data_IF_542083047006
#
_entry.id   IF_542083047006
#
_cell.length_a   1.000
_cell.length_b   1.000
_cell.length_c   1.000
_cell.angle_alpha   90.00
_cell.angle_beta   90.00
_cell.angle_gamma   90.00
#
_symmetry.space_group_name_H-M   'P 1'
#
loop_
_entity.id
_entity.type
_entity.pdbx_description
1 polymer ?
#
# COMPACT_ATOMS: atom_id res chain seq x y z
N UNK A 1 -21.62 9.34 -16.68
CA UNK A 1 -20.65 8.15 -15.80
C UNK A 1 -20.78 8.54 -14.10
N UNK A 2 -21.65 7.85 -13.25
CA UNK A 2 -21.54 7.72 -12.20
C UNK A 2 -20.05 7.34 -11.51
N UNK A 3 -19.35 8.28 -10.57
CA UNK A 3 -18.14 8.11 -10.32
C UNK A 3 -18.28 6.95 -9.35
N UNK A 4 -16.54 5.97 -9.50
CA UNK A 4 -16.87 5.28 -8.35
C UNK A 4 -17.23 5.47 -6.65
N UNK A 5 -17.98 6.34 -6.41
CA UNK A 5 -18.35 7.26 -4.93
C UNK A 5 -18.80 5.57 -4.27
N UNK A 6 -19.48 4.37 -4.26
CA UNK A 6 -19.74 3.19 -3.30
C UNK A 6 -18.14 2.31 -2.87
N UNK A 7 -17.77 1.94 -4.38
CA UNK A 7 -16.17 1.46 -3.88
C UNK A 7 -15.09 2.01 -3.43
N UNK A 8 -15.27 3.47 -3.79
CA UNK A 8 -14.29 4.07 -2.76
C UNK A 8 -14.61 4.37 -1.39
N UNK A 9 -15.76 4.88 -1.44
CA UNK A 9 -16.28 5.42 -0.27
C UNK A 9 -16.34 4.30 0.49
N UNK A 10 -16.83 2.80 0.71
CA UNK A 10 -16.66 1.72 1.34
C UNK A 10 -15.18 1.08 2.10
N UNK A 11 -14.50 1.34 0.86
CA UNK A 11 -12.66 1.08 1.41
C UNK A 11 -12.23 2.43 2.05
N UNK A 12 -12.67 3.51 1.81
CA UNK A 12 -12.29 4.23 3.20
C UNK A 12 -12.64 4.42 4.45
N UNK A 13 -13.91 3.98 4.23
CA UNK A 13 -14.29 4.23 5.45
C UNK A 13 -13.86 3.16 6.67
N UNK A 14 -14.17 1.56 5.69
CA UNK A 14 -13.10 0.31 5.99
C UNK A 14 -11.63 0.56 7.24
N UNK A 15 -11.10 1.80 5.68
CA UNK A 15 -9.35 2.05 6.11
C UNK A 15 -9.36 2.85 7.15
N UNK A 16 -10.33 3.76 7.19
CA UNK A 16 -10.19 4.57 8.82
C UNK A 16 -10.64 3.82 9.94
N UNK A 17 -11.94 2.75 10.13
CA UNK A 17 -11.98 2.35 11.22
C UNK A 17 -10.58 1.55 11.63
N UNK A 18 -9.92 0.82 10.56
CA UNK A 18 -8.82 -0.23 10.69
C UNK A 18 -7.53 0.56 11.25
N UNK A 19 -7.62 2.14 10.94
CA UNK A 19 -6.37 3.05 10.96
C UNK A 19 -6.53 3.58 12.52
N UNK A 20 -8.23 3.43 13.02
CA UNK A 20 -8.21 4.27 14.27
C UNK A 20 -7.92 3.01 15.21
N UNK A 21 -8.43 1.44 14.93
CA UNK A 21 -7.52 0.54 15.83
C UNK A 21 -6.24 0.49 15.71
N UNK A 22 -5.86 0.78 14.52
CA UNK A 22 -4.12 0.57 14.36
C UNK A 22 -3.44 1.41 15.41
N UNK A 23 -4.37 2.69 15.45
CA UNK A 23 -3.56 3.70 16.07
C UNK A 23 -3.80 3.58 17.77
N UNK A 24 -4.75 3.39 18.24
CA UNK A 24 -4.98 2.60 19.53
C UNK A 24 -3.96 1.47 19.99
N UNK A 25 -3.73 0.58 19.10
CA UNK A 25 -2.90 -0.80 19.27
C UNK A 25 -1.59 -0.19 19.27
N UNK A 26 -0.31 1.16 18.50
CA UNK A 26 0.20 1.20 18.35
C UNK A 26 0.52 2.05 19.07
N UNK A 27 -0.45 3.12 20.06
CA UNK A 27 0.31 3.89 21.18
C UNK A 27 0.23 2.97 22.26
N UNK A 28 -0.77 1.87 22.60
CA UNK A 28 -0.57 1.18 23.12
C UNK A 28 0.37 0.22 23.66
N UNK A 29 1.28 -0.35 22.59
CA UNK A 29 2.32 -0.69 22.74
C UNK A 29 3.49 0.42 22.86
N UNK A 30 3.55 1.27 22.08
CA UNK A 30 4.41 2.34 22.13
C UNK A 30 4.81 2.78 23.94
N UNK A 31 3.60 2.84 24.58
CA UNK A 31 3.51 3.29 26.16
C UNK A 31 4.04 2.20 26.74
N UNK A 32 3.36 0.91 26.11
CA UNK A 32 3.70 -0.23 27.34
C UNK A 32 5.65 -0.41 26.98
N UNK A 33 6.33 0.17 25.74
CA UNK A 33 7.63 -0.07 25.46
C UNK A 33 8.17 1.29 26.33
N UNK A 34 7.70 2.25 26.54
CA UNK A 34 8.04 3.66 26.97
C UNK A 34 8.36 3.39 28.53
N UNK A 35 7.09 2.48 28.87
CA UNK A 35 7.12 2.46 30.54
C UNK A 35 8.05 1.31 31.54
N UNK A 36 8.47 0.57 30.14
CA UNK A 36 9.31 -1.13 30.95
C UNK A 36 10.42 -1.15 29.86
N UNK A 37 10.65 -0.78 29.15
CA UNK A 37 12.02 -0.35 28.32
C UNK A 37 12.48 0.73 27.82
N UNK A 38 13.31 0.45 26.65
CA UNK A 38 13.84 1.67 26.18
C UNK A 38 12.96 1.74 24.63
N UNK A 39 12.83 3.62 24.41
CA UNK A 39 12.59 4.03 23.05
C UNK A 39 13.68 4.39 22.50
N UNK A 40 14.71 3.70 21.69
CA UNK A 40 15.39 4.44 20.99
C UNK A 40 15.30 4.78 19.26
N UNK A 41 13.89 4.45 19.19
CA UNK A 41 13.84 5.25 17.57
C UNK A 41 12.13 4.35 17.17
N UNK A 42 11.19 5.33 16.05
CA UNK A 42 9.94 4.85 16.10
C UNK A 42 9.17 3.66 16.05
N UNK A 43 8.08 3.39 16.70
CA UNK A 43 7.35 2.36 16.76
C UNK A 43 6.74 2.62 15.56
N UNK A 44 5.91 3.68 15.05
CA UNK A 44 5.33 4.31 14.24
C UNK A 44 5.70 3.28 12.82
N UNK A 45 7.25 3.24 12.83
CA UNK A 45 8.11 3.11 11.38
C UNK A 45 8.02 1.69 11.54
N UNK A 46 8.32 1.11 12.60
CA UNK A 46 8.41 -0.55 12.23
C UNK A 46 6.58 -0.79 11.92
N UNK A 47 5.85 -0.15 12.62
CA UNK A 47 4.20 -0.85 12.19
C UNK A 47 3.67 -0.38 10.70
N UNK A 48 4.29 0.41 9.97
CA UNK A 48 3.90 0.61 8.47
C UNK A 48 3.92 -0.13 8.01
N UNK A 49 4.54 -1.44 8.39
CA UNK A 49 4.51 -2.92 7.41
C UNK A 49 3.45 -3.37 7.86
N UNK A 50 2.53 -3.36 8.63
CA UNK A 50 0.84 -3.56 8.62
C UNK A 50 0.44 -3.11 7.73
N UNK A 51 0.14 -1.60 7.46
CA UNK A 51 -0.19 -0.66 6.50
C UNK A 51 0.13 -1.33 4.75
N UNK A 52 1.39 -1.56 4.54
CA UNK A 52 1.86 -1.87 3.46
C UNK A 52 1.09 -3.52 2.63
N UNK A 53 1.04 -4.54 4.07
CA UNK A 53 -0.30 -5.57 3.47
C UNK A 53 -1.21 -5.13 3.86
N UNK A 54 -2.06 -4.21 4.70
CA UNK A 54 -3.42 -4.01 4.31
C UNK A 54 -3.82 -3.28 2.84
N UNK A 55 -2.77 -2.49 2.62
CA UNK A 55 -2.59 -1.97 0.95
C UNK A 55 -2.48 -2.83 0.16
N UNK A 56 -1.86 -4.07 -0.27
CA UNK A 56 -1.74 -5.60 -0.93
C UNK A 56 -3.27 -5.91 -0.67
N UNK A 57 -3.68 -6.40 0.51
CA UNK A 57 -5.27 -6.89 0.25
C UNK A 57 -6.17 -6.17 -0.07
N UNK A 58 -6.18 -4.95 0.20
CA UNK A 58 -7.38 -4.17 -0.78
C UNK A 58 -7.25 -4.13 -1.96
N UNK A 59 -5.73 -3.78 -2.69
CA UNK A 59 -5.52 -4.53 -4.51
C UNK A 59 -5.97 -5.79 -4.08
N UNK A 60 -5.68 -6.78 -3.62
CA UNK A 60 -6.74 -7.93 -4.35
C UNK A 60 -8.00 -7.89 -3.80
N UNK A 61 -8.97 -7.50 -2.99
CA UNK A 61 -10.43 -7.69 -2.65
C UNK A 61 -10.57 -6.88 -4.05
N UNK A 62 -10.34 -5.85 -4.05
CA UNK A 62 -10.68 -5.00 -5.63
C UNK A 62 -11.07 -5.85 -7.18
N UNK A 63 -10.17 -7.37 -7.15
CA UNK A 63 -10.47 -7.95 -7.76
C UNK A 63 -11.48 -8.92 -7.81
N UNK A 64 -10.96 -9.48 -6.19
CA UNK A 64 -11.81 -11.09 -6.02
C UNK A 64 -13.40 -10.47 -5.99
N UNK A 65 -13.71 -9.55 -5.01
CA UNK A 65 -14.89 -9.31 -4.02
C UNK A 65 -15.89 -8.58 -5.98
N UNK A 66 -14.80 -7.45 -6.15
CA UNK A 66 -15.86 -6.18 -6.83
C UNK A 66 -15.58 -6.54 -8.61
N UNK A 67 -14.97 -7.46 -9.27
CA UNK A 67 -14.52 -7.88 -10.67
C UNK A 67 -15.93 -8.81 -10.73
N UNK A 68 -16.42 -9.41 -10.07
CA UNK A 68 -17.80 -10.47 -10.47
C UNK A 68 -18.94 -9.50 -9.90
N UNK A 69 -18.90 -8.92 -8.99
CA UNK A 69 -19.74 -7.99 -8.78
C UNK A 69 -20.67 -6.74 -10.14
N UNK A 70 -18.83 -6.50 -10.28
CA UNK A 70 -19.55 -5.07 -11.80
C UNK A 70 -20.04 -6.01 -12.49
N UNK A 71 -19.37 -7.20 -13.53
CA UNK A 71 -19.98 -8.18 -13.77
C UNK A 71 -21.70 -8.38 -14.09
N UNK A 72 -21.79 -8.84 -13.02
CA UNK A 72 -23.33 -9.21 -12.55
C UNK A 72 -24.21 -8.47 -12.59
N UNK A 73 -23.49 -6.66 -12.88
CA UNK A 73 -24.19 -5.34 -12.59
C UNK A 73 -24.39 -4.93 -14.62
N UNK A 74 -23.87 -5.47 -15.04
CA UNK A 74 -23.96 -5.53 -16.51
C UNK A 74 -22.86 -4.72 -17.20
N UNK A 75 -21.75 -4.15 -15.48
CA UNK A 75 -20.58 -3.16 -16.33
C UNK A 75 -19.72 -3.90 -17.06
N UNK A 76 -18.98 -3.17 -17.77
CA UNK A 76 -18.05 -3.96 -18.88
C UNK A 76 -16.79 -3.92 -17.95
N UNK A 77 -15.88 -4.47 -18.34
CA UNK A 77 -14.24 -4.88 -17.76
C UNK A 77 -13.52 -3.69 -18.10
N UNK A 78 -13.81 -2.70 -18.75
CA UNK A 78 -12.89 -2.03 -19.64
C UNK A 78 -13.56 -0.49 -18.26
N UNK A 79 -15.02 -0.89 -17.68
CA UNK A 79 -15.68 0.18 -16.76
C UNK A 79 -14.87 -0.07 -15.44
N UNK A 80 -15.09 -1.46 -14.88
CA UNK A 80 -14.22 -1.95 -14.04
C UNK A 80 -12.50 -1.56 -13.89
N UNK A 81 -11.68 -1.68 -14.75
CA UNK A 81 -10.54 -1.05 -15.02
C UNK A 81 -10.11 0.13 -14.67
N UNK A 82 -11.11 0.83 -15.78
CA UNK A 82 -10.89 2.48 -14.87
C UNK A 82 -11.24 2.47 -13.53
N UNK A 83 -12.59 2.25 -13.40
CA UNK A 83 -12.45 2.91 -11.61
C UNK A 83 -11.42 2.12 -10.73
N UNK A 84 -11.34 0.69 -10.66
CA UNK A 84 -9.71 0.55 -10.55
C UNK A 84 -8.38 1.15 -10.21
N UNK A 85 -8.49 1.86 -11.14
CA UNK A 85 -7.21 2.64 -11.17
C UNK A 85 -7.40 3.65 -10.56
N UNK A 86 -8.52 4.51 -11.05
CA UNK A 86 -9.24 5.69 -10.53
C UNK A 86 -9.41 5.32 -8.60
N UNK A 87 -9.82 4.39 -8.24
CA UNK A 87 -9.72 4.05 -6.51
C UNK A 87 -8.74 4.09 -6.15
N UNK A 88 -7.16 3.21 -6.80
CA UNK A 88 -5.99 3.37 -6.33
C UNK A 88 -5.05 4.61 -6.33
N UNK A 89 -5.14 5.48 -7.37
CA UNK A 89 -5.07 6.29 -7.66
C UNK A 89 -5.54 7.47 -6.05
N UNK A 90 -6.57 7.57 -6.43
CA UNK A 90 -7.18 8.32 -4.57
C UNK A 90 -6.92 7.45 -3.79
N UNK A 91 -7.20 6.08 -3.25
CA UNK A 91 -6.89 5.44 -1.94
C UNK A 91 -5.19 5.84 -1.66
N UNK A 92 -4.62 5.57 -2.53
CA UNK A 92 -3.05 5.40 -1.63
C UNK A 92 -2.79 6.57 -1.32
N UNK A 93 -3.05 8.00 -2.13
CA UNK A 93 -2.93 9.28 -1.16
C UNK A 93 -3.35 9.32 0.38
N UNK A 94 -4.93 9.01 0.59
CA UNK A 94 -6.00 9.07 1.25
C UNK A 94 -4.74 7.86 2.12
N UNK A 95 -4.44 6.47 2.64
CA UNK A 95 -3.24 6.20 2.89
C UNK A 95 -2.74 6.33 3.58
N UNK A 96 -1.73 7.64 2.61
CA UNK A 96 -0.84 8.26 3.13
C UNK A 96 -0.83 9.58 4.02
N UNK A 97 -2.00 10.59 3.74
CA UNK A 97 -2.91 11.16 4.70
C UNK A 97 -2.86 10.81 6.18
N UNK A 98 -3.55 9.60 6.08
CA UNK A 98 -3.92 8.39 7.61
C UNK A 98 -2.39 8.29 8.45
N UNK A 99 -1.39 8.07 7.75
CA UNK A 99 -0.04 7.70 7.90
C UNK A 99 0.88 9.24 8.64
N UNK A 100 0.58 10.30 7.46
CA UNK A 100 1.02 11.36 8.17
C UNK A 100 0.70 11.80 9.16
N UNK A 101 -0.79 11.51 9.56
CA UNK A 101 -1.40 11.78 10.55
C UNK A 101 -0.85 10.72 11.84
N UNK A 102 -0.54 10.13 11.32
CA UNK A 102 -0.12 9.15 12.69
C UNK A 102 1.50 9.52 13.58
N UNK A 103 2.05 9.94 12.12
CA UNK A 103 4.00 10.24 12.34
C UNK A 103 3.98 11.91 13.19
N UNK A 104 2.75 12.31 13.08
CA UNK A 104 1.97 14.01 13.66
C UNK A 104 1.86 13.70 15.42
N UNK A 105 0.94 12.73 15.33
CA UNK A 105 0.41 12.13 16.49
C UNK A 105 1.71 11.50 17.56
N UNK A 106 2.65 10.38 16.59
CA UNK A 106 3.97 9.96 17.57
C UNK A 106 4.67 11.01 17.74
N UNK A 107 5.12 11.97 16.73
CA UNK A 107 5.68 13.22 17.38
C UNK A 107 5.21 13.99 18.90
N UNK A 108 4.19 14.33 18.91
CA UNK A 108 3.29 14.87 19.70
C UNK A 108 3.41 14.21 21.11
N UNK A 109 3.37 12.63 21.51
CA UNK A 109 3.44 11.91 22.44
C UNK A 109 4.52 11.68 22.66
N UNK A 110 5.93 11.39 22.08
CA UNK A 110 7.13 11.34 21.87
C UNK A 110 7.51 13.21 22.83
N UNK A 111 6.93 14.44 22.41
CA UNK A 111 7.30 15.61 22.44
C UNK A 111 6.89 15.37 24.11
N UNK A 112 5.49 14.99 24.38
CA UNK A 112 5.19 14.94 25.30
C UNK A 112 5.80 14.43 27.06
N UNK A 113 6.18 13.03 26.65
CA UNK A 113 6.94 12.55 27.46
C UNK A 113 8.84 12.61 27.06
N UNK A 114 8.94 13.08 26.90
CA UNK A 114 10.79 13.28 26.72
C UNK A 114 11.46 12.31 25.99
N UNK A 115 10.67 11.25 25.24
CA UNK A 115 11.12 10.27 24.43
C UNK A 115 11.84 10.78 23.13
N UNK A 116 13.04 10.29 22.76
CA UNK A 116 13.83 10.14 21.88
C UNK A 116 13.58 10.12 20.98
N UNK A 117 13.20 10.34 19.62
CA UNK A 117 12.44 9.56 18.33
C UNK A 117 13.64 9.80 17.33
N UNK A 118 13.74 9.01 16.35
CA UNK A 118 14.88 8.29 15.38
C UNK A 118 14.11 7.93 14.34
N UNK A 119 14.35 7.63 13.20
CA UNK A 119 14.56 6.66 12.43
C UNK A 119 15.28 5.42 11.99
N UNK A 120 15.05 4.52 12.09
CA UNK A 120 15.54 3.30 12.28
C UNK A 120 16.47 2.74 10.85
N UNK A 121 15.85 3.42 9.70
CA UNK A 121 15.52 3.30 8.37
C UNK A 121 15.92 4.60 7.79
N UNK A 122 16.42 4.43 6.52
CA UNK A 122 16.55 5.25 5.48
C UNK A 122 15.17 5.63 5.33
N UNK A 123 14.95 7.19 4.41
CA UNK A 123 13.59 7.61 4.74
C UNK A 123 13.72 8.97 3.52
N UNK A 124 12.65 9.10 3.03
CA UNK A 124 12.67 10.77 2.17
C UNK A 124 12.86 12.30 3.16
N UNK A 125 12.51 11.36 4.28
CA UNK A 125 12.42 12.63 5.19
C UNK A 125 13.36 12.12 6.49
N UNK A 126 13.73 13.18 7.15
CA UNK A 126 14.22 13.02 8.44
C UNK A 126 14.14 13.12 9.74
N UNK A 127 12.54 14.07 9.27
CA UNK A 127 11.59 14.61 10.83
C UNK A 127 10.30 13.97 11.07
N UNK A 128 9.61 13.91 11.53
CA UNK A 128 8.17 13.93 11.49
C UNK A 128 7.42 15.09 11.24
N UNK A 129 8.01 16.50 10.87
CA UNK A 129 7.64 17.39 10.46
C UNK A 129 7.78 17.77 9.18
N UNK A 130 8.33 17.21 8.56
CA UNK A 130 8.49 16.95 6.56
C UNK A 130 7.44 16.23 6.38
N UNK A 131 5.93 17.00 6.63
CA UNK A 131 4.95 16.13 6.15
C UNK A 131 4.80 16.34 4.60
N UNK A 132 5.29 16.89 4.14
CA UNK A 132 5.07 16.84 2.00
C UNK A 132 6.01 15.64 1.71
N UNK A 133 7.01 15.27 2.38
CA UNK A 133 7.64 14.08 2.31
C UNK A 133 7.00 12.47 2.30
N UNK A 134 6.82 12.72 3.91
CA UNK A 134 6.42 11.66 4.18
C UNK A 134 5.23 11.23 3.54
N UNK A 135 4.28 12.42 3.35
CA UNK A 135 2.68 12.10 2.64
C UNK A 135 3.34 11.75 0.89
N UNK A 136 4.50 12.15 0.20
CA UNK A 136 5.23 11.21 -1.18
C UNK A 136 5.59 10.04 -0.65
N UNK A 137 6.64 9.74 0.17
CA UNK A 137 7.23 8.38 0.30
C UNK A 137 5.97 7.11 0.15
N UNK A 138 4.62 7.25 1.39
CA UNK A 138 4.05 6.51 1.62
C UNK A 138 2.92 6.62 0.37
N UNK A 139 2.92 7.43 -0.29
CA UNK A 139 1.50 7.76 -1.32
C UNK A 139 2.10 6.54 -2.58
N UNK A 140 3.57 6.93 -2.45
CA UNK A 140 4.57 5.83 -3.99
C UNK A 140 4.81 4.53 -3.34
N UNK A 141 4.87 3.97 -2.20
CA UNK A 141 4.90 3.02 -1.23
C UNK A 141 3.33 2.41 -1.28
N UNK A 142 2.27 3.13 -1.21
CA UNK A 142 0.93 2.33 -1.00
C UNK A 142 0.60 2.29 -2.49
N UNK A 143 0.64 3.40 -3.83
CA UNK A 143 0.76 2.96 -5.53
C UNK A 143 1.30 1.06 -5.97
N UNK A 144 2.64 0.82 -5.14
CA UNK A 144 3.59 -0.20 -5.32
C UNK A 144 2.87 -1.22 -4.58
N UNK A 145 2.18 -1.25 -3.80
CA UNK A 145 1.54 -2.38 -2.46
C UNK A 145 -0.29 -2.84 -3.04
N UNK A 146 -0.68 -1.38 -3.48
CA UNK A 146 -2.20 -1.94 -4.29
C UNK A 146 -1.56 -2.55 -5.84
N UNK A 147 -1.28 -1.98 -6.36
CA UNK A 147 -0.98 -2.58 -7.77
C UNK A 147 0.02 -3.60 -7.62
N UNK A 148 0.09 -3.94 -6.81
CA UNK A 148 1.00 -5.42 -6.74
C UNK A 148 -0.60 -6.53 -6.44
N UNK A 149 -1.05 -6.14 -5.50
CA UNK A 149 -2.28 -6.56 -4.77
C UNK A 149 -2.98 -7.18 -5.72
N UNK A 150 -4.01 -6.39 -7.00
CA UNK A 150 -4.47 -6.25 -8.51
C UNK A 150 -3.63 -6.83 -9.24
N UNK A 151 -2.46 -7.02 -9.47
CA UNK A 151 -1.97 -7.49 -10.32
C UNK A 151 -2.16 -9.23 -10.02
N UNK A 152 -1.65 -9.66 -8.57
CA UNK A 152 -1.89 -10.83 -8.24
C UNK A 152 -2.95 -11.18 -8.31
N UNK A 153 -3.78 -10.55 -7.52
CA UNK A 153 -5.01 -11.45 -8.15
C UNK A 153 -5.86 -11.61 -9.39
N UNK A 154 -5.58 -10.90 -10.23
CA UNK A 154 -6.22 -10.62 -11.68
C UNK A 154 -5.48 -11.89 -12.08
N UNK A 155 -4.40 -12.19 -12.13
CA UNK A 155 -4.00 -13.45 -12.34
C UNK A 155 -3.97 -14.75 -11.72
N UNK A 156 -4.75 -14.78 -10.29
CA UNK A 156 -5.16 -15.68 -9.59
C UNK A 156 -6.27 -16.22 -10.04
N UNK A 157 -7.32 -14.87 -10.47
CA UNK A 157 -8.67 -14.91 -11.08
C UNK A 157 -8.30 -15.58 -12.18
N UNK A 158 -7.92 -15.27 -13.01
CA UNK A 158 -7.93 -16.53 -14.24
C UNK A 158 -7.23 -17.56 -14.48
N UNK A 159 -5.47 -17.70 -13.69
CA UNK A 159 -5.19 -19.45 -14.23
C UNK A 159 -5.11 -19.85 -12.62
N UNK A 160 -6.19 -19.24 -11.96
CA UNK A 160 -6.07 -20.52 -10.31
C UNK A 160 -4.28 -20.44 -9.92
N UNK A 161 -4.54 -21.80 -9.63
CA UNK A 161 -3.06 -22.19 -9.44
C UNK A 161 -1.96 -21.42 -9.53
N UNK A 162 -1.93 -21.58 -11.26
CA UNK A 162 -0.89 -20.86 -12.66
C UNK A 162 -0.67 -19.31 -11.89
N UNK A 163 -1.44 -18.86 -11.29
CA UNK A 163 -1.41 -17.13 -10.76
C UNK A 163 -0.14 -16.94 -9.60
N UNK A 164 0.05 -17.94 -9.26
CA UNK A 164 1.16 -18.23 -8.35
C UNK A 164 2.82 -17.47 -9.70
N UNK A 165 2.94 -17.47 -10.39
CA UNK A 165 3.48 -17.45 -11.35
C UNK A 165 3.67 -15.36 -11.63
N UNK A 166 2.54 -14.87 -10.78
CA UNK A 166 2.39 -13.33 -10.93
C UNK A 166 3.14 -12.89 -9.76
N UNK A 167 3.74 -13.57 -8.63
CA UNK A 167 3.73 -13.32 -7.31
C UNK A 167 5.07 -12.43 -7.85
N UNK A 168 6.04 -13.08 -8.27
CA UNK A 168 7.35 -12.82 -8.85
C UNK A 168 7.37 -11.67 -9.44
N UNK A 169 7.07 -10.92 -10.73
CA UNK A 169 6.54 -9.79 -11.35
C UNK A 169 5.63 -8.80 -10.36
N UNK A 170 4.99 -9.12 -9.42
CA UNK A 170 4.47 -8.29 -8.34
C UNK A 170 5.30 -7.50 -6.90
N UNK A 171 6.23 -8.90 -6.41
CA UNK A 171 7.26 -8.61 -6.03
C UNK A 171 8.35 -7.33 -6.34
N UNK A 172 8.92 -7.81 -7.69
CA UNK A 172 9.40 -6.86 -8.51
C UNK A 172 9.12 -5.54 -8.57
N UNK A 173 7.82 -5.40 -8.74
CA UNK A 173 7.26 -3.92 -8.60
C UNK A 173 7.55 -3.40 -7.18
N UNK A 174 6.69 -3.69 -6.51
CA UNK A 174 7.25 -3.10 -4.97
C UNK A 174 8.88 -3.48 -4.66
N UNK A 175 9.34 -4.33 -5.15
CA UNK A 175 11.17 -3.60 -4.50
C UNK A 175 11.53 -2.92 -5.49
N UNK A 176 11.10 -2.47 -6.78
CA UNK A 176 11.19 -1.44 -7.62
C UNK A 176 11.15 -0.02 -6.72
N UNK A 177 10.09 0.06 -6.50
CA UNK A 177 9.44 1.00 -5.80
C UNK A 177 9.78 1.20 -4.81
N UNK A 178 10.26 0.32 -3.68
CA UNK A 178 10.89 0.60 -2.02
C UNK A 178 12.19 1.15 -2.40
N UNK A 179 13.07 0.33 -3.69
CA UNK A 179 14.41 1.30 -4.00
C UNK A 179 14.34 2.44 -4.25
N UNK A 180 13.37 3.06 -4.67
CA UNK A 180 13.72 4.81 -4.68
C UNK A 180 13.06 5.51 -3.50
N UNK A 181 12.53 5.24 -2.66
CA UNK A 181 12.10 5.67 -1.37
C UNK A 181 13.30 5.90 -0.28
N UNK A 182 14.55 4.90 -0.69
CA UNK A 182 15.45 4.35 0.84
C UNK A 182 15.63 3.34 1.44
N UNK A 183 14.01 2.61 1.21
CA UNK A 183 13.09 1.69 2.06
C UNK A 183 14.36 0.15 1.48
N UNK A 184 15.36 -0.24 2.79
CA UNK A 184 16.08 -1.11 2.67
C UNK A 184 15.17 -2.46 3.50
N UNK A 185 14.24 -2.28 3.85
CA UNK A 185 13.55 -3.79 4.62
C UNK A 185 13.28 -4.34 3.34
N UNK A 186 13.76 -5.54 4.06
CA UNK A 186 13.23 -6.84 3.11
C UNK A 186 12.14 -7.22 3.10
N UNK A 187 11.86 -7.74 2.35
CA UNK A 187 10.19 -8.44 2.17
C UNK A 187 9.82 -9.02 3.62
N UNK A 188 9.27 -9.19 4.71
CA UNK A 188 8.89 -10.04 5.50
C UNK A 188 9.13 -11.91 4.77
N UNK A 189 10.03 -12.24 5.30
CA UNK A 189 10.53 -13.78 5.38
C UNK A 189 11.32 -13.99 4.19
N UNK A 190 11.97 -12.86 3.43
CA UNK A 190 12.89 -13.27 2.34
C UNK A 190 13.76 -11.92 2.78
N UNK A 191 15.18 -12.48 3.39
CA UNK A 191 16.20 -11.86 3.58
C UNK A 191 17.09 -11.58 2.36
N UNK A 192 16.60 -11.41 1.25
CA UNK A 192 17.46 -10.88 -0.16
C UNK A 192 17.32 -9.49 -0.28
N UNK A 193 18.45 -9.27 -0.19
CA UNK A 193 18.85 -7.39 0.33
C UNK A 193 19.14 -7.48 -1.71
N UNK A 194 18.39 -7.10 -2.38
CA UNK A 194 18.18 -6.84 -3.42
C UNK A 194 18.91 -5.51 -3.61
N UNK A 195 20.02 -5.27 -2.88
CA UNK A 195 20.19 -3.71 -3.56
C UNK A 195 20.63 -3.31 -4.68
N UNK A 196 19.52 -2.69 -5.23
CA UNK A 196 19.53 -1.92 -6.33
C UNK A 196 19.63 -0.33 -5.52
N UNK A 197 21.38 0.20 -5.98
CA UNK A 197 21.08 1.90 -5.39
C UNK A 197 20.78 2.54 -6.31
N UNK A 198 18.79 2.84 -6.33
CA UNK A 198 18.72 3.61 -7.40
C UNK A 198 18.41 5.29 -6.20
N UNK A 199 19.14 5.97 -7.12
CA UNK A 199 18.84 7.19 -6.55
C UNK A 199 17.75 8.24 -5.66
N UNK A 200 18.11 7.61 -4.50
CA UNK A 200 16.88 8.04 -3.55
C UNK A 200 16.28 10.02 -3.69
N UNK A 201 15.58 9.82 -4.10
CA UNK A 201 15.08 11.45 -4.53
C UNK A 201 13.70 11.17 -5.01
N UNK A 202 12.94 12.79 -4.33
CA UNK A 202 11.44 12.51 -4.77
C UNK A 202 11.42 12.33 -6.24
N UNK A 203 11.74 13.15 -6.48
CA UNK A 203 11.69 12.49 -8.74
C UNK A 203 11.69 11.20 -8.94
N UNK A 204 12.72 10.51 -8.74
CA UNK A 204 13.26 9.00 -9.04
C UNK A 204 11.54 8.36 -7.96
N UNK A 205 11.34 8.82 -7.04
CA UNK A 205 9.95 7.88 -6.36
C UNK A 205 8.71 8.41 -6.64
N UNK A 206 8.64 9.39 -7.33
CA UNK A 206 7.17 9.66 -8.44
C UNK A 206 7.65 8.98 -9.42
N UNK A 207 8.45 8.86 -10.53
CA UNK A 207 8.56 8.34 -11.70
C UNK A 207 8.22 6.75 -11.32
N UNK A 208 8.94 6.38 -10.48
CA UNK A 208 8.82 4.62 -10.23
C UNK A 208 7.44 4.52 -9.95
N UNK A 209 6.70 5.04 -8.90
CA UNK A 209 5.54 5.22 -8.96
C UNK A 209 4.51 5.40 -10.00
N UNK A 210 4.44 6.25 -10.96
CA UNK A 210 4.04 6.49 -11.84
C UNK A 210 4.36 5.11 -13.10
N UNK A 211 5.20 4.68 -13.02
CA UNK A 211 5.96 3.71 -14.49
C UNK A 211 5.05 2.21 -13.55
N UNK A 212 5.10 2.18 -12.28
CA UNK A 212 4.52 0.93 -11.38
C UNK A 212 3.17 0.92 -11.39
N UNK A 213 2.32 2.09 -11.67
CA UNK A 213 1.11 2.57 -11.68
C UNK A 213 0.64 2.23 -13.54
N UNK A 214 1.24 2.54 -14.46
CA UNK A 214 0.73 2.08 -15.59
C UNK A 214 1.37 1.06 -16.21
N UNK A 215 2.63 0.24 -15.69
CA UNK A 215 2.95 -0.41 -15.98
C UNK A 215 1.60 -1.98 -15.24
N UNK A 216 1.80 -2.02 -14.04
CA UNK A 216 1.27 -2.92 -13.42
C UNK A 216 -0.22 -3.21 -13.30
N UNK A 217 -0.89 -2.22 -14.19
CA UNK A 217 -2.45 -1.70 -14.46
C UNK A 217 -2.41 -2.10 -15.56
N UNK A 218 -2.03 -1.74 -16.85
CA UNK A 218 -1.65 -2.46 -18.29
C UNK A 218 -1.52 -3.80 -18.06
N UNK A 219 -0.89 -4.30 -17.46
CA UNK A 219 -0.49 -5.89 -17.14
C UNK A 219 -1.55 -6.61 -17.01
N UNK A 220 -2.47 -5.90 -15.88
CA UNK A 220 -3.60 -6.22 -14.89
C UNK A 220 -4.56 -6.39 -16.42
N UNK A 221 -4.65 -5.40 -16.91
CA UNK A 221 -5.95 -5.09 -17.99
C UNK A 221 -5.27 -6.29 -19.05
N UNK A 222 -4.29 -6.66 -19.05
CA UNK A 222 -4.38 -7.84 -20.56
C UNK A 222 -4.49 -9.02 -19.75
N UNK A 223 -4.74 -9.24 -18.34
CA UNK A 223 -5.15 -10.52 -17.87
C UNK A 223 -6.49 -10.28 -18.01
N UNK A 224 -7.16 -9.73 -17.66
CA UNK A 224 -8.82 -9.37 -17.15
C UNK A 224 -9.52 -8.85 -18.41
N UNK A 225 -9.41 -8.76 -19.58
CA UNK A 225 -9.72 -7.88 -20.55
C UNK A 225 -10.31 -9.31 -21.20
N UNK A 226 -9.90 -10.48 -21.24
CA UNK A 226 -9.93 -11.70 -22.29
C UNK A 226 -10.62 -13.12 -20.86
N UNK A 227 -10.90 -12.62 -19.38
CA UNK A 227 -11.07 -13.43 -18.54
C UNK A 227 -12.37 -14.26 -18.84
N UNK A 228 -12.89 -15.81 -18.54
CA UNK A 228 -14.05 -16.14 -18.94
C UNK A 228 -14.90 -15.54 -17.50
N UNK A 229 -15.92 -15.67 -17.72
CA UNK A 229 -17.10 -15.37 -16.64
C UNK A 229 -17.10 -16.54 -16.13
N UNK A 230 -16.80 -16.82 -14.24
CA UNK A 230 -16.60 -17.66 -13.49
C UNK A 230 -18.35 -18.14 -13.02
N UNK A 231 -18.78 -18.85 -13.20
CA UNK A 231 -19.79 -19.27 -12.79
C UNK A 231 -19.40 -20.34 -11.41
N UNK A 232 -19.75 -19.45 -10.01
CA UNK A 232 -19.64 -20.44 -8.92
C UNK A 232 -20.92 -21.19 -8.45
N UNK A 233 -20.38 -22.34 -9.67
CA UNK A 233 -21.85 -23.65 -9.46
C UNK A 233 -20.76 -24.45 -8.45
N UNK A 234 -21.37 -24.67 -7.43
CA UNK A 234 -21.38 -25.42 -6.15
C UNK A 234 -20.19 -25.38 -5.40
#
# INVERSE_FOLDING_TARGET
MRFPSRLLGANMWVALFAWLAYLVVITLVTVGIGVWGELNESVWEKAVQLTRWYALFVGVALVTEFLPLFIAHGQSRRQFGFQAAVTIAIFAPFLSALLVISFLLESLLYGLTGWTWALGQAHLFSAPTQVPMIFLEYTVMFVGWLVAGVFVSSAFYRWQGGGLLAIVPAVAIVLFVQATIGDKAPLPFISLRIGFDLADSALSAVLAAVGAFVVGLGLTWLIIRDVPLRNKVS
#
